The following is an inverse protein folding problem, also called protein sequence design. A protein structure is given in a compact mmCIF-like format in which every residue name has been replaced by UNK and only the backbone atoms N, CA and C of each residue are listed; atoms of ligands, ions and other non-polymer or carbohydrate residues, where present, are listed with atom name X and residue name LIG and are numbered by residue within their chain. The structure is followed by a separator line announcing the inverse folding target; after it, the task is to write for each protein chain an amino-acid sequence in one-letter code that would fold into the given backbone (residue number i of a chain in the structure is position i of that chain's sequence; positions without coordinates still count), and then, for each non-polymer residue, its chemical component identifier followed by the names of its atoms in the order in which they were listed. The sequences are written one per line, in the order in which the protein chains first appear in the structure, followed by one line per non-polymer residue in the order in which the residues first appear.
data_IF_771501300410
#
_entry.id   IF_771501300410
#
_cell.length_a   1.000
_cell.length_b   1.000
_cell.length_c   1.000
_cell.angle_alpha   90.00
_cell.angle_beta   90.00
_cell.angle_gamma   90.00
#
_symmetry.space_group_name_H-M   'P 1'
#
loop_
_entity.id
_entity.type
_entity.pdbx_description
1 polymer ?
#
# COMPACT_ATOMS: atom_id res chain seq x y z
N UNK A 1 -11.74 -8.71 12.05
CA UNK A 1 -11.63 -9.78 11.48
C UNK A 1 -12.13 -10.30 9.94
N UNK A 2 -11.09 -10.81 9.03
CA UNK A 2 -11.86 -11.41 7.69
C UNK A 2 -10.82 -12.73 7.32
N UNK A 3 -11.77 -13.28 7.07
CA UNK A 3 -10.79 -14.53 6.33
C UNK A 3 -11.19 -14.78 4.44
N UNK A 4 -9.68 -14.37 4.30
CA UNK A 4 -9.84 -15.03 2.43
C UNK A 4 -9.47 -15.90 2.21
N UNK A 5 -10.15 -16.92 1.75
CA UNK A 5 -9.73 -18.11 1.14
C UNK A 5 -9.39 -17.77 -0.80
N UNK A 6 -8.77 -19.25 -1.08
CA UNK A 6 -8.34 -19.40 -2.73
C UNK A 6 -6.96 -17.89 -3.25
N UNK A 7 -7.12 -17.07 -2.24
CA UNK A 7 -6.26 -16.11 -3.05
C UNK A 7 -5.05 -16.43 -3.37
N UNK A 8 -4.54 -15.91 -3.91
CA UNK A 8 -2.79 -16.48 -5.06
C UNK A 8 -2.09 -16.03 -4.04
N UNK A 9 -0.99 -16.31 -3.57
CA UNK A 9 0.07 -15.76 -2.69
C UNK A 9 1.03 -15.80 -3.50
N UNK A 10 1.32 -14.68 -4.18
CA UNK A 10 3.06 -13.78 -4.90
C UNK A 10 3.78 -13.08 -4.08
N UNK A 11 4.51 -12.86 -4.68
CA UNK A 11 5.43 -11.65 -4.38
C UNK A 11 4.35 -10.54 -4.63
N UNK A 12 3.52 -9.93 -5.15
CA UNK A 12 2.54 -8.95 -5.04
C UNK A 12 1.77 -9.17 -3.47
N UNK A 13 1.14 -10.00 -3.39
CA UNK A 13 0.20 -10.57 -1.85
C UNK A 13 1.45 -10.15 -1.10
N UNK A 14 2.75 -10.93 -0.70
CA UNK A 14 3.72 -10.93 -0.07
C UNK A 14 3.68 -9.25 0.40
N UNK A 15 4.24 -8.50 -0.10
CA UNK A 15 4.66 -7.28 -0.17
C UNK A 15 3.24 -6.57 0.63
N UNK A 16 2.68 -6.64 -0.12
CA UNK A 16 1.31 -5.90 0.47
C UNK A 16 0.70 -6.51 2.12
N UNK A 17 1.02 -7.77 2.24
CA UNK A 17 0.89 -8.28 3.89
C UNK A 17 2.16 -7.55 4.81
N UNK A 18 3.07 -7.55 4.42
CA UNK A 18 4.16 -6.78 5.09
C UNK A 18 3.88 -5.26 5.32
N UNK A 19 3.72 -4.70 4.50
CA UNK A 19 3.35 -3.09 4.04
C UNK A 19 1.80 -2.92 5.31
N UNK A 20 1.02 -3.42 5.19
CA UNK A 20 -0.01 -3.48 6.38
C UNK A 20 0.51 -4.22 7.96
N UNK A 21 1.50 -4.91 7.66
CA UNK A 21 2.17 -5.35 9.13
C UNK A 21 2.57 -4.01 9.65
N UNK A 22 3.44 -3.60 9.25
CA UNK A 22 4.37 -1.96 9.41
C UNK A 22 3.44 -1.35 9.48
N UNK A 23 1.76 -1.41 9.33
CA UNK A 23 0.54 -0.11 9.92
C UNK A 23 0.39 -0.51 10.83
N UNK A 24 0.05 -1.78 11.43
CA UNK A 24 -0.39 -2.29 13.07
C UNK A 24 -1.40 -3.69 12.19
N UNK A 25 -1.17 -4.01 11.58
CA UNK A 25 -2.88 -4.66 10.75
C UNK A 25 -1.91 -6.11 10.92
N UNK A 26 -2.75 -7.23 11.83
CA UNK A 26 -2.30 -8.30 11.75
C UNK A 26 -2.89 -9.22 10.55
N UNK A 27 -1.39 -10.22 10.10
CA UNK A 27 -2.24 -11.13 8.20
C UNK A 27 -1.45 -12.12 9.25
N UNK A 28 -1.90 -13.30 9.21
CA UNK A 28 -1.69 -14.75 9.08
C UNK A 28 -2.16 -14.70 8.07
N UNK A 29 -1.25 -16.35 8.06
CA UNK A 29 -1.17 -17.01 6.72
C UNK A 29 -1.25 -18.35 6.62
N UNK A 30 -2.46 -19.17 7.62
CA UNK A 30 -2.14 -20.84 7.78
C UNK A 30 -1.96 -21.33 6.73
N UNK A 31 -2.33 -21.11 5.65
CA UNK A 31 -1.94 -22.30 4.42
C UNK A 31 -1.39 -21.49 2.89
N UNK A 32 -1.64 -22.20 2.06
CA UNK A 32 -0.70 -21.57 0.88
C UNK A 32 -1.72 -20.50 -0.14
N UNK A 33 -3.31 -20.69 0.68
CA UNK A 33 -3.97 -19.57 -0.18
C UNK A 33 -4.94 -19.15 0.82
N UNK A 34 -4.67 -19.17 2.02
CA UNK A 34 -5.50 -18.23 3.16
C UNK A 34 -4.75 -17.88 3.64
N UNK A 35 -5.64 -15.50 3.88
CA UNK A 35 -5.01 -14.96 4.79
C UNK A 35 -6.40 -14.46 5.79
N UNK A 36 -5.96 -14.80 7.02
CA UNK A 36 -6.78 -13.74 8.09
C UNK A 36 -6.24 -13.08 8.77
N UNK A 37 -7.11 -11.70 8.04
CA UNK A 37 -6.45 -10.10 8.29
C UNK A 37 -7.40 -9.61 9.62
N UNK A 38 -6.95 -9.39 10.72
CA UNK A 38 -7.28 -8.67 12.07
C UNK A 38 -6.64 -7.28 11.87
N UNK A 39 -7.82 -6.32 11.88
CA UNK A 39 -7.24 -4.65 12.04
C UNK A 39 -8.22 -3.95 12.68
N UNK A 40 -7.76 -3.41 13.54
CA UNK A 40 -8.32 -2.10 14.29
C UNK A 40 -9.03 -1.03 13.62
N UNK A 41 -8.86 -0.97 12.40
CA UNK A 41 -9.61 -0.21 11.82
C UNK A 41 -8.89 1.58 11.98
N UNK A 42 -7.71 1.66 12.50
CA UNK A 42 -6.87 2.78 12.43
C UNK A 42 -5.21 2.29 11.90
N UNK A 43 -4.65 2.43 11.40
CA UNK A 43 -3.18 2.62 11.12
C UNK A 43 -2.36 3.57 10.90
N UNK A 44 -1.49 3.17 11.45
CA UNK A 44 -0.06 4.09 11.99
C UNK A 44 1.05 4.01 10.47
N UNK A 45 1.36 5.50 10.57
CA UNK A 45 2.32 6.05 9.93
C UNK A 45 3.69 5.12 10.10
N UNK A 46 4.12 4.04 9.15
CA UNK A 46 5.30 3.05 9.68
C UNK A 46 7.01 4.67 9.70
N UNK A 47 8.19 4.33 10.66
CA UNK A 47 8.97 5.14 10.37
C UNK A 47 9.57 5.04 9.12
N UNK A 48 9.47 4.30 8.09
CA UNK A 48 9.96 4.09 6.86
C UNK A 48 9.04 3.95 6.11
N UNK A 49 9.21 4.31 4.37
CA UNK A 49 8.80 4.09 3.30
C UNK A 49 8.49 2.32 3.56
N UNK A 50 6.94 2.37 2.95
CA UNK A 50 6.23 1.27 2.56
C UNK A 50 6.76 0.95 1.30
N UNK A 51 7.49 0.02 1.34
CA UNK A 51 8.39 -0.49 -0.18
C UNK A 51 7.62 -1.82 -0.87
N UNK A 52 7.46 -1.56 -2.00
CA UNK A 52 6.39 -2.56 -1.98
C UNK A 52 7.33 -3.01 -3.51
N UNK A 53 8.25 -2.93 -3.49
CA UNK A 53 8.59 -3.63 -5.05
C UNK A 53 8.43 -3.11 -6.53
N UNK A 54 7.90 -4.32 -7.46
CA UNK A 54 7.46 -4.31 -8.38
C UNK A 54 5.77 -4.23 -8.17
N UNK A 55 5.02 -4.41 -7.49
CA UNK A 55 4.22 -4.99 -7.08
C UNK A 55 2.64 -3.48 -7.19
N UNK A 56 2.79 -3.03 -8.60
CA UNK A 56 2.23 -1.99 -9.24
C UNK A 56 0.22 -2.39 -8.93
N UNK A 57 -0.12 -3.08 -8.10
CA UNK A 57 -1.64 -3.25 -7.38
C UNK A 57 -1.76 -2.96 -6.84
N UNK A 58 -0.52 -2.99 -5.83
CA UNK A 58 -0.72 -2.69 -4.08
C UNK A 58 -0.12 -1.41 -4.18
N UNK A 59 0.99 -1.23 -5.05
CA UNK A 59 0.86 0.66 -5.09
C UNK A 59 0.18 1.01 -4.92
N UNK A 60 -0.45 0.95 -6.32
CA UNK A 60 -2.12 2.26 -6.68
C UNK A 60 -2.83 1.74 -5.33
N UNK A 61 -3.71 0.50 -4.73
CA UNK A 61 -4.50 0.36 -3.61
C UNK A 61 -3.86 1.06 -2.47
N UNK A 62 -2.70 0.88 -2.03
CA UNK A 62 -2.16 1.70 -0.51
C UNK A 62 -2.46 3.13 -0.91
N UNK A 63 -1.81 3.58 -1.82
CA UNK A 63 -1.76 5.43 -2.09
C UNK A 63 -3.26 5.89 -2.18
N UNK A 64 -4.02 5.19 -2.47
CA UNK A 64 -5.64 5.79 -2.16
C UNK A 64 -5.88 5.08 -0.92
N UNK A 65 -5.94 4.40 -0.46
CA UNK A 65 -6.24 4.20 1.00
C UNK A 65 -6.16 4.91 2.04
N UNK A 66 -4.62 4.88 1.83
CA UNK A 66 -3.85 5.58 3.30
C UNK A 66 -4.47 7.44 2.89
N UNK A 67 -4.64 7.42 2.11
CA UNK A 67 -5.55 8.93 1.90
C UNK A 67 -6.82 9.33 2.95
N UNK A 68 -7.28 8.03 3.62
CA UNK A 68 -7.89 8.25 4.75
C UNK A 68 -7.80 7.74 6.29
N UNK A 69 -6.54 7.86 6.34
CA UNK A 69 -5.61 7.86 7.42
C UNK A 69 -4.85 8.87 7.90
N UNK A 70 -4.72 9.45 9.50
CA UNK A 70 -3.75 10.32 9.81
C UNK A 70 -2.14 9.86 9.82
N UNK A 71 -1.40 10.58 9.39
CA UNK A 71 0.18 10.34 9.30
C UNK A 71 0.89 10.36 8.44
N UNK A 72 2.03 10.75 8.19
CA UNK A 72 2.99 10.93 6.99
C UNK A 72 3.14 9.44 6.34
N UNK A 73 2.89 9.09 5.28
CA UNK A 73 2.77 7.94 4.73
C UNK A 73 4.21 8.15 3.07
N UNK A 74 4.67 7.02 2.92
CA UNK A 74 5.55 7.07 1.66
C UNK A 74 5.29 5.74 1.69
N UNK A 75 4.85 5.62 -0.27
CA UNK A 75 4.92 4.42 -0.24
C UNK A 75 6.08 4.30 -1.95
N UNK A 76 6.73 3.25 -1.77
CA UNK A 76 7.85 3.53 -2.76
C UNK A 76 7.94 1.84 -3.61
N UNK A 77 9.02 1.50 -4.20
CA UNK A 77 9.25 0.26 -4.84
C UNK A 77 10.67 0.35 -4.98
N UNK A 78 10.86 -0.56 -6.18
CA UNK A 78 12.18 -0.74 -7.09
C UNK A 78 12.33 0.03 -8.50
N UNK A 79 13.57 0.55 -8.96
CA UNK A 79 13.92 1.21 -9.65
C UNK A 79 12.94 0.89 -11.08
N UNK A 80 12.26 -0.36 -11.08
CA UNK A 80 11.19 -0.34 -12.13
C UNK A 80 9.75 0.13 -11.36
N UNK A 81 9.13 0.52 -10.46
CA UNK A 81 8.21 0.65 -9.75
C UNK A 81 8.05 2.22 -9.84
N UNK A 82 9.47 2.72 -9.70
CA UNK A 82 9.89 4.11 -10.13
C UNK A 82 9.78 4.86 -11.31
N UNK A 83 9.59 4.05 -12.54
CA UNK A 83 9.10 4.58 -13.64
C UNK A 83 7.57 4.46 -14.16
N UNK A 84 7.19 3.66 -13.21
CA UNK A 84 5.51 3.49 -13.63
C UNK A 84 4.70 4.22 -13.26
N UNK A 85 4.06 5.28 -14.19
CA UNK A 85 3.09 6.18 -14.13
C UNK A 85 2.06 5.73 -12.77
N UNK A 86 2.13 6.80 -12.30
CA UNK A 86 0.47 6.97 -10.99
C UNK A 86 -0.14 8.36 -11.11
N UNK A 87 0.40 9.48 -11.67
CA UNK A 87 -0.04 10.72 -12.03
C UNK A 87 -1.87 10.55 -12.29
N UNK A 88 -2.35 10.28 -12.40
CA UNK A 88 -4.00 10.33 -13.01
C UNK A 88 -4.40 9.75 -11.57
N UNK A 89 -4.00 8.79 -10.80
CA UNK A 89 -4.62 8.64 -9.35
C UNK A 89 -4.37 9.82 -8.27
N UNK A 90 -2.63 10.57 -8.28
CA UNK A 90 -2.33 11.45 -7.84
C UNK A 90 -3.38 12.95 -7.93
N UNK A 91 -3.65 13.11 -9.37
CA UNK A 91 -4.92 14.28 -9.84
C UNK A 91 -5.77 13.86 -8.98
N UNK A 92 -6.22 12.83 -9.25
CA UNK A 92 -7.54 12.61 -8.54
C UNK A 92 -7.60 12.87 -7.13
N UNK A 93 -6.86 12.17 -5.83
CA UNK A 93 -6.65 12.47 -4.44
C UNK A 93 -6.55 14.16 -4.26
N UNK A 94 -5.73 14.84 -5.25
CA UNK A 94 -5.57 16.25 -4.83
C UNK A 94 -6.96 16.69 -5.72
N UNK A 95 -7.44 16.25 -6.63
CA UNK A 95 -9.09 16.98 -6.74
C UNK A 95 -9.69 16.97 -5.30
N UNK A 96 -9.70 15.88 -4.82
CA UNK A 96 -10.52 15.52 -3.44
C UNK A 96 -10.22 16.27 -2.41
N UNK A 97 -9.22 17.21 -1.73
CA UNK A 97 -8.36 17.80 -1.22
C UNK A 97 -7.23 16.75 -0.66
N UNK A 98 -7.06 15.78 -0.80
CA UNK A 98 -5.97 15.12 -0.31
C UNK A 98 -4.40 15.86 -0.17
N UNK A 99 -3.64 16.12 0.71
CA UNK A 99 -2.04 16.48 0.94
C UNK A 99 -1.62 14.96 -0.12
N UNK A 100 -0.97 14.94 -1.41
CA UNK A 100 -0.69 14.20 -2.20
C UNK A 100 0.77 14.35 -3.02
N UNK A 101 1.84 13.79 -3.02
CA UNK A 101 2.66 14.59 -4.08
C UNK A 101 3.35 12.95 -4.74
N UNK A 102 3.59 13.15 -6.07
CA UNK A 102 4.57 12.31 -7.12
C UNK A 102 5.91 13.13 -7.91
N UNK A 103 6.50 13.96 -7.56
CA UNK A 103 6.97 14.56 -8.15
C UNK A 103 7.53 14.68 -10.08
N UNK A 104 7.73 13.33 -10.19
CA UNK A 104 8.40 12.93 -11.16
C UNK A 104 7.19 12.30 -12.09
N UNK A 105 5.77 12.02 -11.25
CA UNK A 105 4.72 11.51 -11.96
C UNK A 105 4.61 9.71 -11.54
N UNK A 106 5.35 9.55 -11.13
CA UNK A 106 6.05 8.09 -11.14
C UNK A 106 6.67 8.21 -9.24
N UNK A 107 6.47 6.45 -8.65
CA UNK A 107 6.75 6.42 -7.46
C UNK A 107 8.37 7.32 -7.28
N UNK A 108 8.35 7.32 -5.78
CA UNK A 108 7.85 7.31 -4.63
C UNK A 108 6.81 8.50 -4.37
N UNK A 109 5.86 7.91 -3.49
CA UNK A 109 4.49 9.32 -3.82
C UNK A 109 4.38 9.26 -2.10
N UNK A 110 4.29 10.47 -1.44
CA UNK A 110 4.39 10.96 -0.54
C UNK A 110 2.63 11.27 0.01
N UNK A 111 1.82 10.63 0.59
CA UNK A 111 0.33 10.50 0.87
C UNK A 111 0.38 10.97 2.77
#
# INVERSE_FOLDING_TARGET
MVCLTGALKSDDTRVMSEALRLMGVQVDEPDDSTFVVTSSGHWQAPQHALFLGNAGTATRFLTAALANFEGDFVVDGDEYMRKRPIGPLVDALLRMGVEVSAPSGCPPVAV
#
